data_IF_540316665785
#
_entry.id   IF_540316665785
#
_cell.length_a   1.000
_cell.length_b   1.000
_cell.length_c   1.000
_cell.angle_alpha   90.00
_cell.angle_beta   90.00
_cell.angle_gamma   90.00
#
_symmetry.space_group_name_H-M   'P 1'
#
loop_
_entity.id
_entity.type
_entity.pdbx_description
1 polymer ?
#
# COMPACT_ATOMS: atom_id res chain seq x y z
N UNK A 1 -10.12 -69.56 -3.69
CA UNK A 1 -9.65 -68.09 -4.50
C UNK A 1 -9.20 -67.14 -3.41
N UNK A 2 -8.43 -66.73 -3.43
CA UNK A 2 -8.69 -64.99 -2.32
C UNK A 2 -9.02 -63.70 -3.36
N UNK A 3 -8.91 -63.05 -3.20
CA UNK A 3 -8.41 -61.46 -3.29
C UNK A 3 -9.57 -60.67 -2.91
N UNK A 4 -9.09 -59.57 -1.79
CA UNK A 4 -9.59 -58.10 -2.27
C UNK A 4 -10.52 -57.62 -2.15
N UNK A 5 -11.44 -57.44 -0.85
CA UNK A 5 -12.29 -56.22 -0.30
C UNK A 5 -11.18 -55.46 0.00
N UNK A 6 -11.47 -53.94 -1.17
CA UNK A 6 -10.63 -52.62 -0.91
C UNK A 6 -11.44 -52.18 0.76
N UNK A 7 -11.18 -52.06 1.53
CA UNK A 7 -11.50 -50.98 3.09
C UNK A 7 -11.10 -49.95 3.25
N UNK A 8 -11.65 -48.68 2.34
CA UNK A 8 -11.70 -47.67 2.14
C UNK A 8 -11.35 -46.95 3.86
N UNK A 9 -10.54 -46.86 3.98
CA UNK A 9 -10.71 -45.88 5.58
C UNK A 9 -10.59 -44.42 5.39
N UNK A 10 -11.65 -44.19 5.38
CA UNK A 10 -12.83 -42.71 5.44
C UNK A 10 -11.80 -42.41 7.05
N UNK A 11 -10.61 -41.48 6.65
CA UNK A 11 -10.72 -40.83 7.88
C UNK A 11 -11.35 -39.73 7.68
N UNK A 12 -11.98 -39.58 8.85
CA UNK A 12 -12.84 -38.64 8.83
C UNK A 12 -11.95 -37.54 9.97
N UNK A 13 -11.68 -36.80 9.29
CA UNK A 13 -10.97 -35.39 9.59
C UNK A 13 -12.10 -34.31 9.91
N UNK A 14 -12.01 -34.18 11.56
CA UNK A 14 -12.82 -33.85 12.39
C UNK A 14 -12.32 -32.53 11.89
N UNK A 15 -13.67 -31.94 11.28
CA UNK A 15 -13.43 -30.30 11.16
C UNK A 15 -14.12 -29.98 12.00
N UNK A 16 -13.19 -29.45 13.57
CA UNK A 16 -13.68 -28.34 14.02
C UNK A 16 -14.43 -27.15 13.43
N UNK A 17 -15.68 -27.20 13.30
CA UNK A 17 -16.69 -26.45 13.57
C UNK A 17 -16.27 -25.25 14.23
N UNK A 18 -15.73 -24.47 13.55
CA UNK A 18 -15.29 -22.66 14.25
C UNK A 18 -16.45 -22.44 14.34
N UNK A 19 -16.98 -22.21 15.76
CA UNK A 19 -17.93 -21.41 16.54
C UNK A 19 -18.47 -20.28 15.72
N UNK A 20 -19.00 -20.48 14.89
CA UNK A 20 -19.85 -19.50 13.56
C UNK A 20 -20.22 -17.87 13.97
N UNK A 21 -18.69 -17.41 13.78
CA UNK A 21 -18.82 -16.06 13.36
C UNK A 21 -19.69 -15.32 12.87
N UNK A 22 -20.51 -15.22 13.82
CA UNK A 22 -21.79 -13.82 13.62
C UNK A 22 -21.17 -12.94 12.98
N UNK A 23 -21.63 -12.17 11.64
CA UNK A 23 -21.28 -11.01 11.88
C UNK A 23 -21.68 -9.94 12.52
N UNK A 24 -20.96 -9.56 13.48
CA UNK A 24 -20.98 -8.28 14.28
C UNK A 24 -20.75 -7.30 12.95
N UNK A 25 -22.34 -6.68 12.99
CA UNK A 25 -22.61 -5.62 12.17
C UNK A 25 -21.69 -4.87 13.22
N UNK A 26 -20.82 -4.04 13.02
CA UNK A 26 -19.86 -3.39 14.44
C UNK A 26 -20.48 -2.40 14.67
N UNK A 27 -20.88 -2.30 16.03
CA UNK A 27 -21.40 -1.49 16.76
C UNK A 27 -20.30 -0.35 16.57
N UNK A 28 -20.32 0.57 15.45
CA UNK A 28 -19.40 1.53 15.77
C UNK A 28 -19.57 2.46 17.40
N UNK A 29 -18.96 1.67 18.28
CA UNK A 29 -18.83 2.75 19.77
C UNK A 29 -18.09 3.93 19.33
N UNK A 30 -18.65 4.88 19.86
CA UNK A 30 -17.71 6.23 19.66
C UNK A 30 -16.90 6.69 20.36
N UNK A 31 -15.71 6.76 20.03
CA UNK A 31 -14.13 6.77 21.04
C UNK A 31 -14.44 8.24 21.60
N UNK A 32 -14.52 8.35 22.73
CA UNK A 32 -14.67 9.80 23.24
C UNK A 32 -13.87 10.81 22.34
N UNK A 33 -14.78 11.86 21.90
CA UNK A 33 -14.16 13.10 20.59
C UNK A 33 -12.89 13.89 21.17
N UNK A 34 -12.70 14.07 22.44
CA UNK A 34 -11.60 14.33 22.50
C UNK A 34 -10.06 13.04 22.15
N UNK A 35 -10.87 12.25 22.64
CA UNK A 35 -9.52 10.93 22.30
C UNK A 35 -9.12 10.85 20.92
N UNK A 36 -10.24 11.44 19.99
CA UNK A 36 -10.21 10.75 18.95
C UNK A 36 -9.55 12.31 18.12
N UNK A 37 -10.03 13.39 18.99
CA UNK A 37 -8.95 14.41 17.86
C UNK A 37 -7.58 14.70 18.42
N UNK A 38 -7.19 14.03 19.28
CA UNK A 38 -5.73 13.94 20.01
C UNK A 38 -5.07 12.83 19.11
N UNK A 39 -5.73 11.65 18.84
CA UNK A 39 -5.18 10.61 17.96
C UNK A 39 -5.12 10.88 16.50
N UNK A 40 -6.00 12.40 15.65
CA UNK A 40 -6.42 13.07 14.43
C UNK A 40 -4.99 13.97 14.31
N UNK A 41 -4.85 14.80 15.64
CA UNK A 41 -3.77 15.40 15.60
C UNK A 41 -1.81 15.24 15.87
N UNK A 42 -2.23 14.01 16.35
CA UNK A 42 -0.91 13.60 16.88
C UNK A 42 -0.39 12.57 15.54
N UNK A 43 -1.09 11.39 14.70
CA UNK A 43 -0.99 10.93 13.88
C UNK A 43 -1.75 10.83 12.53
N UNK A 44 -3.08 11.47 12.39
CA UNK A 44 -3.71 11.45 11.33
C UNK A 44 -3.45 12.93 10.28
N UNK A 45 -3.28 13.91 10.68
CA UNK A 45 -3.16 15.07 10.04
C UNK A 45 -2.12 14.75 9.10
N UNK A 46 -1.82 15.82 8.09
CA UNK A 46 -1.16 15.52 6.79
C UNK A 46 0.71 15.41 7.49
N UNK A 47 1.18 16.35 8.31
CA UNK A 47 2.39 16.29 8.57
C UNK A 47 2.97 15.10 9.57
N UNK A 48 1.60 14.52 9.90
CA UNK A 48 1.66 13.81 11.20
C UNK A 48 2.26 12.74 10.34
N UNK A 49 1.81 12.00 9.21
CA UNK A 49 1.15 10.85 8.41
C UNK A 49 2.49 10.81 8.08
N UNK A 50 3.33 12.02 7.44
CA UNK A 50 4.54 11.88 7.20
C UNK A 50 5.50 11.88 7.48
N UNK A 51 5.86 12.47 8.46
CA UNK A 51 6.22 11.91 9.92
C UNK A 51 6.89 10.63 10.67
N UNK A 52 5.27 10.72 10.62
CA UNK A 52 5.23 8.85 11.42
C UNK A 52 4.96 7.58 10.91
N UNK A 53 4.79 7.80 9.56
CA UNK A 53 5.08 7.04 8.72
C UNK A 53 2.84 6.00 8.86
N UNK A 54 2.04 6.60 9.59
CA UNK A 54 0.83 5.85 9.79
C UNK A 54 -0.23 5.74 8.53
N UNK A 55 -0.47 4.03 8.71
CA UNK A 55 -1.03 3.07 7.86
C UNK A 55 -2.20 2.89 8.04
N UNK A 56 -2.44 3.23 9.01
CA UNK A 56 -3.70 2.89 9.83
C UNK A 56 -4.02 2.43 11.30
N UNK A 57 -5.04 2.68 12.11
CA UNK A 57 -5.28 2.94 13.33
C UNK A 57 -6.62 1.43 13.81
N UNK A 58 -6.35 1.25 15.09
CA UNK A 58 -7.53 0.64 15.46
C UNK A 58 -7.23 1.08 17.47
N UNK A 59 -8.86 0.40 17.97
CA UNK A 59 -9.28 1.06 18.98
C UNK A 59 -9.29 -0.93 19.44
N UNK A 60 -8.69 -0.84 21.19
CA UNK A 60 -9.03 -2.03 21.71
C UNK A 60 -9.75 -1.97 23.16
N UNK A 61 -10.88 -1.46 23.27
CA UNK A 61 -11.71 -0.94 24.31
C UNK A 61 -11.24 -1.32 25.83
N UNK A 62 -11.57 -3.14 25.35
CA UNK A 62 -11.30 -4.19 26.71
C UNK A 62 -9.79 -3.96 27.22
N UNK A 63 -8.50 -3.67 26.77
CA UNK A 63 -7.50 -3.50 27.30
C UNK A 63 -6.99 -1.30 27.09
N UNK A 64 -8.28 -0.84 26.82
CA UNK A 64 -7.91 1.08 26.57
C UNK A 64 -6.33 0.97 26.08
N UNK A 65 -6.71 0.53 24.66
CA UNK A 65 -5.71 0.43 24.12
C UNK A 65 -5.76 1.25 22.61
N UNK A 66 -5.07 1.97 22.07
CA UNK A 66 -5.27 2.59 20.93
C UNK A 66 -3.71 2.07 19.98
N UNK A 67 -3.90 0.94 18.98
CA UNK A 67 -2.77 0.27 17.91
C UNK A 67 -2.84 1.42 17.14
N UNK A 68 -2.08 2.21 16.83
CA UNK A 68 -1.09 2.97 15.76
C UNK A 68 0.08 1.97 15.06
N UNK A 69 -0.48 1.66 13.66
CA UNK A 69 -0.06 1.18 12.99
C UNK A 69 1.31 2.12 12.17
N UNK A 70 2.12 1.74 11.51
CA UNK A 70 3.44 2.20 10.72
C UNK A 70 3.89 1.25 9.91
N UNK A 71 4.27 2.19 9.01
CA UNK A 71 4.72 1.57 7.34
C UNK A 71 6.48 0.62 8.15
N UNK A 72 6.91 1.79 9.18
CA UNK A 72 8.46 1.20 9.95
C UNK A 72 8.06 1.58 10.94
N UNK A 73 9.21 1.11 11.86
CA UNK A 73 9.29 1.32 13.13
C UNK A 73 10.80 2.34 12.97
N UNK A 74 10.29 3.84 13.72
CA UNK A 74 11.51 4.64 13.82
C UNK A 74 11.57 5.40 14.84
N UNK A 75 12.73 5.88 15.74
CA UNK A 75 12.72 6.72 17.10
C UNK A 75 11.42 7.65 17.09
N UNK A 76 11.38 8.27 16.10
CA UNK A 76 10.26 8.92 15.86
C UNK A 76 8.33 9.07 16.03
N UNK A 77 8.49 7.78 15.91
CA UNK A 77 7.30 7.01 16.21
C UNK A 77 7.13 5.68 17.93
N UNK A 78 8.33 5.14 17.89
CA UNK A 78 8.45 4.42 19.10
C UNK A 78 8.27 5.67 20.19
N UNK A 79 8.67 6.69 19.67
CA UNK A 79 8.36 7.71 21.29
C UNK A 79 7.37 7.61 22.04
N UNK A 80 6.18 7.23 21.08
CA UNK A 80 4.97 7.51 21.62
C UNK A 80 4.54 5.94 22.09
N UNK A 81 5.33 5.32 21.62
CA UNK A 81 4.47 3.72 22.08
C UNK A 81 4.35 3.68 24.10
N UNK A 82 3.51 3.02 24.12
CA UNK A 82 2.80 3.10 26.24
C UNK A 82 2.88 4.79 26.54
N UNK A 83 2.45 5.57 25.61
CA UNK A 83 2.25 6.81 26.26
C UNK A 83 0.84 6.70 26.31
N UNK A 84 0.47 7.84 27.86
CA UNK A 84 -1.06 7.45 27.52
C UNK A 84 -1.92 8.72 27.41
N UNK A 85 -2.66 8.49 26.83
CA UNK A 85 -3.91 9.60 26.67
C UNK A 85 -5.19 9.47 27.23
N UNK A 86 -5.26 10.08 27.92
CA UNK A 86 -6.79 10.21 29.05
C UNK A 86 -7.06 8.63 29.49
N UNK A 87 -6.38 8.09 29.90
CA UNK A 87 -5.96 6.63 30.54
C UNK A 87 -6.40 5.46 29.71
N UNK A 88 -5.99 5.89 27.94
CA UNK A 88 -5.63 5.07 26.72
C UNK A 88 -4.39 5.33 26.83
N UNK A 89 -3.93 3.37 26.09
CA UNK A 89 -2.26 3.57 26.08
C UNK A 89 -2.39 3.38 24.83
N UNK A 90 -1.24 4.06 23.80
CA UNK A 90 -1.08 4.09 22.69
C UNK A 90 0.11 3.02 22.58
N UNK A 91 0.35 2.00 21.41
CA UNK A 91 0.74 0.82 21.20
C UNK A 91 1.03 1.60 19.41
N UNK A 92 2.34 1.17 19.24
CA UNK A 92 3.13 2.11 18.10
C UNK A 92 3.47 0.29 17.54
N UNK A 93 2.98 -0.22 16.47
CA UNK A 93 3.46 -1.17 15.66
C UNK A 93 3.35 -1.36 14.43
N UNK A 94 4.43 -1.71 13.61
CA UNK A 94 5.10 -2.59 12.14
C UNK A 94 3.64 -3.20 11.50
N UNK A 95 3.32 -2.60 10.43
CA UNK A 95 2.31 -2.87 9.89
C UNK A 95 2.88 -4.24 9.05
N UNK A 96 3.45 -5.18 9.40
CA UNK A 96 3.45 -6.21 8.36
C UNK A 96 2.65 -6.86 7.73
N UNK A 97 1.23 -6.80 7.85
CA UNK A 97 0.41 -7.16 7.18
C UNK A 97 0.33 -6.53 5.64
N UNK A 98 0.18 -5.25 6.26
CA UNK A 98 0.50 -4.53 4.81
C UNK A 98 1.24 -4.36 4.29
N UNK A 99 2.69 -4.52 4.57
CA UNK A 99 3.83 -4.81 3.85
C UNK A 99 3.92 -6.02 2.76
N UNK A 100 3.25 -6.85 3.07
CA UNK A 100 2.83 -8.34 2.63
C UNK A 100 1.87 -7.95 1.22
N UNK A 101 0.94 -7.22 1.80
CA UNK A 101 -0.28 -7.27 0.81
C UNK A 101 0.53 -6.16 -0.34
N UNK A 102 1.64 -5.42 0.03
CA UNK A 102 2.36 -4.58 -1.15
C UNK A 102 3.39 -5.34 -1.55
N UNK A 103 3.59 -6.19 -1.09
CA UNK A 103 4.43 -6.81 -1.83
C UNK A 103 3.91 -7.99 -2.86
N UNK A 104 3.24 -8.23 -2.47
CA UNK A 104 1.94 -9.25 -3.66
C UNK A 104 1.50 -8.54 -4.83
N UNK A 105 1.35 -7.63 -4.44
CA UNK A 105 0.78 -6.29 -5.68
C UNK A 105 1.98 -5.54 -6.28
N UNK A 106 3.08 -5.47 -5.56
CA UNK A 106 4.35 -5.08 -6.66
C UNK A 106 4.43 -6.87 -7.57
N UNK A 107 4.50 -7.63 -7.19
CA UNK A 107 4.70 -9.02 -7.74
C UNK A 107 3.95 -9.05 -9.54
N UNK A 108 2.33 -8.83 -8.38
CA UNK A 108 1.20 -8.63 -9.71
C UNK A 108 1.55 -7.17 -11.03
N UNK A 109 1.99 -6.51 -10.51
CA UNK A 109 2.29 -5.26 -11.56
C UNK A 109 3.37 -5.52 -12.18
N UNK A 110 4.83 -6.02 -11.51
CA UNK A 110 5.72 -6.31 -12.59
C UNK A 110 5.32 -7.42 -13.52
N UNK A 111 4.65 -8.68 -13.27
CA UNK A 111 4.07 -9.23 -14.16
C UNK A 111 3.21 -8.50 -15.05
N UNK A 112 2.27 -7.33 -14.85
CA UNK A 112 1.55 -6.94 -15.93
C UNK A 112 2.57 -6.09 -16.99
N UNK A 113 3.73 -5.42 -16.09
CA UNK A 113 4.68 -4.48 -17.23
C UNK A 113 5.43 -5.25 -17.67
N UNK A 114 5.35 -6.52 -18.04
CA UNK A 114 6.09 -7.40 -19.01
C UNK A 114 5.20 -7.57 -20.02
N UNK A 115 3.88 -7.30 -20.04
CA UNK A 115 3.11 -7.39 -21.17
C UNK A 115 3.11 -5.94 -21.84
N UNK A 116 4.03 -5.89 -23.42
CA UNK A 116 4.29 -4.76 -23.89
C UNK A 116 2.54 -3.65 -24.17
N UNK A 117 1.80 -4.69 -24.12
CA UNK A 117 -0.01 -3.97 -24.60
C UNK A 117 -0.39 -3.10 -23.39
N UNK A 118 -0.12 -3.32 -22.31
CA UNK A 118 -0.31 -2.64 -21.36
C UNK A 118 0.67 -1.41 -20.73
N UNK A 119 1.75 -0.96 -21.30
CA UNK A 119 2.67 0.05 -21.38
C UNK A 119 2.42 0.63 -19.80
N UNK A 120 2.64 -0.35 -19.03
CA UNK A 120 2.80 0.25 -17.28
C UNK A 120 5.15 1.05 -17.47
N UNK A 121 4.35 1.88 -16.78
CA UNK A 121 5.81 2.47 -17.08
C UNK A 121 6.24 2.42 -15.32
N UNK A 122 5.31 2.66 -14.47
CA UNK A 122 5.53 2.65 -12.79
C UNK A 122 4.29 2.63 -12.24
N UNK A 123 4.88 2.53 -10.82
CA UNK A 123 2.68 2.59 -9.84
C UNK A 123 3.43 2.85 -8.50
N UNK A 124 2.41 3.58 -7.83
CA UNK A 124 2.61 4.21 -6.24
C UNK A 124 1.31 3.88 -5.98
N UNK A 125 1.36 3.10 -4.36
CA UNK A 125 0.43 2.63 -3.53
C UNK A 125 0.56 3.65 -2.48
N UNK A 126 -0.72 3.70 -1.98
CA UNK A 126 -1.14 5.05 -0.95
C UNK A 126 -2.38 4.59 -0.35
N UNK A 127 -2.10 4.60 0.90
CA UNK A 127 -3.44 4.58 1.52
C UNK A 127 -3.81 5.66 3.02
N UNK A 128 -5.08 5.66 2.63
CA UNK A 128 -5.70 7.09 3.68
C UNK A 128 -5.94 6.06 5.17
N UNK A 129 -4.81 6.53 6.12
CA UNK A 129 -4.99 6.25 7.56
C UNK A 129 -6.30 6.58 8.20
N UNK A 130 -7.17 7.53 7.67
CA UNK A 130 -8.34 7.79 8.10
C UNK A 130 -9.61 6.90 8.09
N UNK A 131 -9.61 6.68 6.70
CA UNK A 131 -10.40 6.09 5.99
C UNK A 131 -10.20 4.53 5.46
N UNK A 132 -9.03 4.21 5.67
CA UNK A 132 -8.47 2.56 5.44
C UNK A 132 -8.62 2.71 3.57
N UNK A 133 -8.89 3.34 2.91
CA UNK A 133 -8.73 3.70 1.56
C UNK A 133 -7.58 2.97 0.79
N UNK A 134 -7.25 2.40 0.04
CA UNK A 134 -6.38 1.49 -0.49
C UNK A 134 -6.40 1.74 -1.88
N UNK A 135 -5.17 2.42 -2.20
CA UNK A 135 -5.10 3.05 -4.01
C UNK A 135 -3.54 2.42 -4.49
N UNK A 136 -3.92 1.76 -5.76
CA UNK A 136 -2.52 1.81 -6.34
C UNK A 136 -3.31 3.04 -7.75
N UNK A 137 -2.14 3.73 -8.06
CA UNK A 137 -1.82 4.76 -9.21
C UNK A 137 -0.82 3.90 -10.08
N UNK A 138 -1.48 3.66 -11.27
CA UNK A 138 -0.70 3.01 -11.95
C UNK A 138 -0.81 4.15 -13.40
N UNK A 139 1.23 4.74 -13.52
CA UNK A 139 0.74 5.36 -15.12
C UNK A 139 1.59 4.76 -15.64
N UNK A 140 1.50 4.98 -17.18
CA UNK A 140 1.46 4.47 -18.26
C UNK A 140 1.84 5.44 -19.30
N UNK A 141 2.82 5.00 -20.58
CA UNK A 141 3.27 5.49 -21.73
C UNK A 141 1.99 6.25 -22.05
N UNK A 142 1.34 5.05 -23.02
CA UNK A 142 0.12 5.78 -23.69
C UNK A 142 -1.56 4.52 -23.07
N UNK A 143 -2.30 5.26 -23.06
CA UNK A 143 -3.64 4.60 -22.28
C UNK A 143 -3.95 3.51 -23.57
N UNK A 144 -4.36 2.15 -23.26
CA UNK A 144 -4.57 1.02 -24.32
C UNK A 144 -5.60 0.58 -23.66
N UNK A 145 -6.24 -0.06 -24.96
CA UNK A 145 -7.98 -0.57 -24.27
C UNK A 145 -7.24 -1.67 -22.99
N UNK A 146 -5.96 -2.24 -23.22
CA UNK A 146 -5.97 -2.96 -22.08
C UNK A 146 -5.69 -2.65 -20.89
N UNK A 147 -4.71 -1.71 -20.52
CA UNK A 147 -4.99 -0.58 -19.75
C UNK A 147 -6.16 0.10 -18.64
N UNK A 148 -6.75 0.03 -19.83
CA UNK A 148 -7.89 0.77 -19.43
C UNK A 148 -9.03 0.14 -19.08
N UNK A 149 -9.04 -1.03 -19.30
CA UNK A 149 -9.64 -2.07 -18.36
C UNK A 149 -8.89 -2.26 -17.34
N UNK A 150 -8.31 -2.05 -16.21
CA UNK A 150 -7.30 -1.84 -14.89
C UNK A 150 -8.36 -0.79 -14.19
N UNK A 151 -8.47 0.08 -14.72
CA UNK A 151 -9.14 1.52 -13.95
C UNK A 151 -10.30 1.48 -13.18
N UNK A 152 -10.58 1.84 -11.94
CA UNK A 152 -11.62 1.46 -11.24
C UNK A 152 -11.54 0.30 -11.12
N UNK A 153 -11.03 -1.11 -11.13
CA UNK A 153 -11.40 -2.33 -11.10
C UNK A 153 -10.07 -2.27 -9.41
N UNK A 154 -10.34 -3.75 -8.96
CA UNK A 154 -9.44 -4.20 -7.35
C UNK A 154 -9.31 -5.39 -8.04
N UNK A 155 -7.67 -4.85 -7.45
CA UNK A 155 -6.81 -6.16 -6.63
C UNK A 155 -6.48 -6.49 -5.39
N UNK A 156 -6.55 -7.31 -5.26
CA UNK A 156 -6.26 -8.09 -3.53
C UNK A 156 -6.91 -6.95 -2.90
N UNK A 157 -8.19 -6.57 -3.08
CA UNK A 157 -8.93 -5.51 -2.80
C UNK A 157 -8.53 -3.99 -2.46
N UNK A 158 -7.49 -3.65 -3.56
CA UNK A 158 -6.99 -2.37 -3.75
C UNK A 158 -6.85 -1.78 -5.02
N UNK A 159 -7.99 -0.49 -4.99
CA UNK A 159 -8.79 0.09 -5.91
C UNK A 159 -7.02 0.48 -7.39
N UNK A 160 -7.53 0.44 -8.58
CA UNK A 160 -6.56 0.76 -9.30
C UNK A 160 -6.58 2.02 -10.56
N UNK A 161 -6.32 3.00 -10.45
CA UNK A 161 -6.40 4.30 -11.01
C UNK A 161 -4.79 3.97 -11.87
N UNK A 162 -5.41 4.20 -13.38
CA UNK A 162 -4.68 4.33 -14.22
C UNK A 162 -4.74 5.63 -15.34
N UNK A 163 -3.30 5.94 -15.04
CA UNK A 163 -3.03 7.59 -15.44
C UNK A 163 -2.35 7.17 -16.83
N UNK A 164 -2.46 8.35 -17.93
CA UNK A 164 -0.96 8.77 -18.79
C UNK A 164 -0.04 9.59 -18.29
N UNK A 165 1.37 9.36 -18.18
CA UNK A 165 2.71 9.58 -17.76
C UNK A 165 2.14 10.87 -18.47
N UNK A 166 2.44 12.17 -18.14
CA UNK A 166 2.65 13.20 -18.85
C UNK A 166 3.81 13.95 -19.46
N UNK A 167 5.05 12.54 -19.18
CA UNK A 167 6.50 12.97 -19.71
C UNK A 167 7.14 11.67 -20.71
N UNK A 168 7.01 11.56 -21.90
CA UNK A 168 7.32 11.34 -22.76
C UNK A 168 8.79 10.14 -22.18
N UNK A 169 9.04 9.00 -22.38
CA UNK A 169 10.17 7.99 -21.59
C UNK A 169 11.46 8.93 -22.90
N UNK A 170 12.14 9.50 -22.13
CA UNK A 170 13.40 10.48 -23.57
C UNK A 170 14.42 9.69 -22.66
N UNK A 171 15.49 9.14 -24.01
CA UNK A 171 16.68 8.77 -23.82
C UNK A 171 17.52 9.74 -23.52
N UNK A 172 18.43 9.76 -22.76
CA UNK A 172 19.17 10.67 -22.01
C UNK A 172 20.63 9.97 -21.97
N UNK A 173 21.42 11.01 -22.70
CA UNK A 173 23.20 10.12 -22.77
C UNK A 173 23.56 10.18 -21.27
N UNK A 174 24.44 9.19 -20.57
CA UNK A 174 25.32 8.44 -19.78
C UNK A 174 25.64 9.38 -18.97
N UNK A 175 26.60 10.97 -18.80
CA UNK A 175 27.18 11.88 -18.31
C UNK A 175 26.77 12.97 -18.55
N UNK A 176 25.55 13.61 -18.71
CA UNK A 176 24.92 14.79 -17.61
C UNK A 176 25.06 14.90 -16.39
N UNK A 177 25.60 15.69 -15.50
CA UNK A 177 25.55 15.84 -14.38
C UNK A 177 24.82 16.70 -14.08
N UNK A 178 23.54 16.99 -14.96
CA UNK A 178 22.93 18.27 -14.33
C UNK A 178 21.25 18.60 -14.88
N UNK A 179 20.43 17.22 -14.82
CA UNK A 179 19.49 17.03 -15.33
C UNK A 179 18.12 17.65 -13.79
N UNK A 180 18.34 18.82 -14.14
CA UNK A 180 17.46 20.00 -13.28
C UNK A 180 16.40 20.40 -14.83
N UNK A 181 15.52 19.76 -14.75
CA UNK A 181 14.83 19.30 -16.05
C UNK A 181 13.57 20.95 -16.04
N UNK A 182 13.54 21.80 -16.66
CA UNK A 182 12.49 22.99 -16.80
C UNK A 182 11.29 22.67 -17.53
N UNK A 183 10.46 21.96 -16.90
CA UNK A 183 9.39 22.04 -17.16
C UNK A 183 7.92 22.91 -17.64
N UNK A 184 7.39 24.34 -18.38
CA UNK A 184 7.24 25.18 -18.46
C UNK A 184 8.38 26.29 -17.51
N UNK A 185 7.53 26.68 -16.17
CA UNK A 185 8.28 27.26 -15.47
C UNK A 185 8.83 26.86 -13.59
N UNK A 186 8.80 25.78 -13.70
CA UNK A 186 9.36 25.04 -12.43
C UNK A 186 10.84 24.03 -13.08
N UNK A 187 11.43 23.68 -11.96
CA UNK A 187 12.04 22.54 -12.16
C UNK A 187 12.26 21.54 -11.58
N UNK A 188 12.62 20.67 -12.42
CA UNK A 188 12.32 19.28 -11.64
C UNK A 188 13.47 18.63 -11.54
N UNK A 189 14.11 17.80 -9.99
CA UNK A 189 14.71 17.04 -9.83
C UNK A 189 14.40 15.18 -10.48
N UNK A 190 15.04 14.27 -10.96
CA UNK A 190 15.04 13.33 -11.42
C UNK A 190 15.48 12.13 -10.61
N UNK A 191 14.62 11.11 -9.75
CA UNK A 191 14.75 10.12 -8.60
C UNK A 191 15.29 8.72 -9.41
N UNK A 192 14.75 8.72 -10.52
CA UNK A 192 14.80 7.14 -10.61
C UNK A 192 15.25 6.84 -12.37
N UNK A 193 16.26 5.64 -12.72
CA UNK A 193 17.10 5.27 -13.85
C UNK A 193 16.05 3.97 -14.16
N UNK A 194 15.29 3.66 -14.84
CA UNK A 194 14.78 2.27 -15.45
C UNK A 194 15.47 1.69 -16.72
N UNK A 195 16.42 1.55 -17.40
CA UNK A 195 17.10 0.88 -18.00
C UNK A 195 18.69 1.19 -17.99
N UNK A 196 19.79 0.37 -18.62
CA UNK A 196 20.51 0.57 -19.19
C UNK A 196 20.91 0.12 -20.48
N UNK A 197 21.51 0.57 -21.52
CA UNK A 197 21.92 -0.06 -22.53
C UNK A 197 22.68 0.50 -23.43
N UNK A 198 23.43 -0.04 -23.77
CA UNK A 198 24.62 0.38 -25.10
C UNK A 198 24.82 1.90 -24.96
N UNK A 199 25.53 2.58 -24.27
CA UNK A 199 25.84 3.80 -23.69
C UNK A 199 24.41 4.78 -23.47
N UNK A 200 23.24 4.56 -23.21
CA UNK A 200 22.65 5.60 -23.18
C UNK A 200 21.73 5.10 -22.09
N UNK A 201 20.93 6.25 -21.28
CA UNK A 201 19.96 5.88 -20.18
C UNK A 201 18.70 6.31 -20.05
N UNK A 202 17.67 5.39 -20.47
CA UNK A 202 16.10 5.42 -20.55
C UNK A 202 16.24 5.60 -18.84
N UNK A 203 15.25 7.59 -18.40
CA UNK A 203 15.17 8.20 -17.44
C UNK A 203 13.76 8.17 -17.24
N UNK A 204 12.68 7.66 -16.43
CA UNK A 204 11.28 8.29 -16.03
C UNK A 204 11.24 9.10 -14.83
N UNK A 205 10.95 10.14 -15.87
CA UNK A 205 10.85 11.53 -14.53
C UNK A 205 9.60 11.42 -14.50
N UNK A 206 9.21 11.08 -12.69
CA UNK A 206 7.42 10.95 -12.61
C UNK A 206 7.25 12.61 -11.95
N UNK A 207 6.31 13.11 -11.60
CA UNK A 207 6.49 14.55 -11.62
C UNK A 207 4.92 14.15 -10.31
N UNK A 208 5.71 14.02 -9.05
CA UNK A 208 4.31 14.29 -8.27
C UNK A 208 4.21 15.45 -8.10
N UNK A 209 2.82 16.12 -8.57
CA UNK A 209 1.97 17.19 -8.49
C UNK A 209 0.93 17.63 -7.58
#
# INVERSE_FOLDING_TARGET
MSILVVAILSIAIFIVKQPNEKKEESNKKELLPKIKSEIEHLFLEPEAINKIGTTRWSVDEAEKRINIFVWELTPENEKFNGMKIDGWTINIIEDLELKKEVDEINTEFEKLKEKPEMQIGTWDITIDPKTGSKIINVWVHDLTPENQKLHNTTINGWIVYVYKSLIPPKEVALNDPRIKEKIGSKKYEVTEVTKQSEGKLLVDVYIYI
#
